data_IF_716849300524
#
_entry.id   IF_716849300524
#
_cell.length_a   1.000
_cell.length_b   1.000
_cell.length_c   1.000
_cell.angle_alpha   90.00
_cell.angle_beta   90.00
_cell.angle_gamma   90.00
#
_symmetry.space_group_name_H-M   'P 1'
#
loop_
_entity.id
_entity.type
_entity.pdbx_description
1 polymer ?
#
# COMPACT_ATOMS: atom_id res chain seq x y z
N UNK A 1 -14.44 -15.99 9.91
CA UNK A 1 -13.59 -15.16 9.72
C UNK A 1 -11.92 -15.79 10.06
N UNK A 2 -11.37 -16.04 9.37
CA UNK A 2 -10.13 -16.62 9.28
C UNK A 2 -8.94 -15.93 10.61
N UNK A 3 -8.59 -16.86 11.28
CA UNK A 3 -7.89 -17.32 12.44
C UNK A 3 -7.22 -18.27 12.42
N UNK A 4 -5.74 -17.64 12.64
CA UNK A 4 -4.38 -18.08 12.70
C UNK A 4 -4.07 -18.61 14.21
N UNK A 5 -3.26 -19.47 14.39
CA UNK A 5 -2.50 -19.72 15.70
C UNK A 5 -1.51 -18.83 16.22
N UNK A 6 -1.31 -18.69 17.95
CA UNK A 6 -0.49 -17.57 17.94
C UNK A 6 1.30 -18.25 17.42
N UNK A 7 1.36 -19.36 17.39
CA UNK A 7 2.56 -19.73 16.45
C UNK A 7 2.75 -19.68 15.13
N UNK A 8 1.77 -19.48 14.03
CA UNK A 8 1.74 -19.31 12.89
C UNK A 8 1.88 -17.73 12.48
N UNK A 9 1.10 -16.78 13.59
CA UNK A 9 1.14 -15.64 13.98
C UNK A 9 2.73 -14.74 14.13
N UNK A 10 3.31 -15.58 14.86
CA UNK A 10 4.54 -15.32 15.39
C UNK A 10 5.79 -15.74 13.71
N UNK A 11 5.50 -17.12 13.91
CA UNK A 11 6.57 -16.94 12.24
C UNK A 11 6.12 -16.12 11.28
N UNK A 12 5.03 -15.52 11.08
CA UNK A 12 4.75 -14.68 9.93
C UNK A 12 5.33 -13.35 10.07
N UNK A 13 5.04 -13.35 11.35
CA UNK A 13 5.69 -11.55 12.23
C UNK A 13 7.27 -11.55 12.16
N UNK A 14 7.56 -12.76 12.43
CA UNK A 14 9.16 -13.27 12.42
C UNK A 14 9.30 -12.82 13.89
N UNK A 15 8.04 -12.64 14.81
CA UNK A 15 8.39 -12.56 16.39
C UNK A 15 8.54 -13.85 17.05
N UNK A 16 9.27 -13.95 18.40
CA UNK A 16 9.20 -15.34 19.12
C UNK A 16 7.62 -15.23 19.68
N UNK A 17 6.99 -16.41 19.80
CA UNK A 17 5.52 -16.84 19.84
C UNK A 17 5.39 -15.94 21.79
N UNK A 18 5.88 -16.33 22.42
CA UNK A 18 6.25 -15.52 23.86
C UNK A 18 5.52 -14.58 23.81
N UNK A 19 6.47 -13.86 22.76
CA UNK A 19 6.19 -12.38 22.36
C UNK A 19 5.14 -11.59 21.73
N UNK A 20 4.50 -12.74 20.46
CA UNK A 20 2.60 -12.29 20.27
C UNK A 20 1.91 -12.67 21.96
N UNK A 21 2.35 -13.92 22.26
CA UNK A 21 1.26 -14.32 24.12
C UNK A 21 1.25 -12.78 24.41
N UNK A 22 2.44 -12.28 24.86
CA UNK A 22 2.23 -10.77 25.60
C UNK A 22 1.39 -10.18 25.03
N UNK A 23 2.13 -9.42 23.32
CA UNK A 23 0.84 -8.45 22.81
C UNK A 23 -0.41 -9.05 22.66
N UNK A 24 -1.29 -10.09 22.67
CA UNK A 24 -2.51 -10.71 22.23
C UNK A 24 -2.90 -10.41 23.94
N UNK A 25 -2.28 -10.58 25.05
CA UNK A 25 -2.83 -10.46 26.05
C UNK A 25 -2.46 -8.78 27.08
N UNK A 26 -1.63 -7.81 26.23
CA UNK A 26 -1.80 -5.92 26.15
C UNK A 26 -3.20 -5.80 25.70
N UNK A 27 -3.97 -6.78 24.87
CA UNK A 27 -4.61 -6.18 23.75
C UNK A 27 -4.41 -5.63 22.78
N UNK A 28 -2.87 -5.52 22.17
CA UNK A 28 -2.16 -4.63 21.38
C UNK A 28 -2.36 -5.40 19.75
N UNK A 29 -2.58 -7.01 19.65
CA UNK A 29 -3.38 -7.76 18.45
C UNK A 29 -4.45 -8.31 19.33
N UNK A 30 -5.07 -7.75 17.86
CA UNK A 30 -6.63 -8.74 18.14
C UNK A 30 -6.52 -10.01 18.69
N UNK A 31 -7.67 -11.09 19.13
CA UNK A 31 -6.92 -12.36 19.35
C UNK A 31 -8.39 -12.58 19.81
N UNK A 32 -9.15 -14.03 19.70
CA UNK A 32 -9.89 -14.34 20.42
C UNK A 32 -9.13 -15.81 21.35
N UNK A 33 -9.53 -16.12 22.75
CA UNK A 33 -9.63 -17.33 22.98
C UNK A 33 -10.29 -18.37 22.68
N UNK A 34 -9.97 -19.47 22.57
CA UNK A 34 -10.63 -20.84 22.41
C UNK A 34 -10.19 -21.78 23.15
N UNK A 35 -11.05 -21.74 23.83
CA UNK A 35 -10.53 -23.26 24.98
C UNK A 35 -8.94 -22.65 25.69
N UNK A 36 -7.95 -23.63 25.86
CA UNK A 36 -6.72 -23.10 26.36
C UNK A 36 -5.73 -22.03 25.09
N UNK A 37 -6.33 -22.12 23.93
CA UNK A 37 -5.71 -21.53 22.84
C UNK A 37 -5.71 -20.35 22.30
N UNK A 38 -4.96 -19.32 22.26
CA UNK A 38 -5.15 -17.74 21.40
C UNK A 38 -5.13 -17.52 19.71
N UNK A 39 -6.68 -17.70 19.20
CA UNK A 39 -6.55 -17.26 17.90
C UNK A 39 -6.57 -15.85 17.41
N UNK A 40 -5.53 -15.16 16.84
CA UNK A 40 -5.38 -14.14 16.13
C UNK A 40 -6.16 -13.93 15.04
N UNK A 41 -6.54 -12.81 14.64
CA UNK A 41 -7.17 -12.30 13.66
C UNK A 41 -6.09 -11.91 12.36
N UNK A 42 -6.58 -12.96 11.61
CA UNK A 42 -5.75 -13.32 10.01
C UNK A 42 -5.53 -11.21 9.44
N UNK A 43 -6.94 -10.49 9.91
CA UNK A 43 -6.80 -9.08 9.43
C UNK A 43 -5.60 -8.54 10.22
N UNK A 44 -5.95 -8.73 11.33
CA UNK A 44 -4.76 -8.39 12.24
C UNK A 44 -3.49 -8.24 12.11
N UNK A 45 -3.12 -9.31 11.73
CA UNK A 45 -1.74 -10.13 11.20
C UNK A 45 -1.48 -8.98 10.17
N UNK A 46 -2.22 -8.99 8.78
CA UNK A 46 -2.11 -8.24 7.67
C UNK A 46 -1.97 -7.03 8.17
N UNK A 47 -2.64 -6.24 9.02
CA UNK A 47 -2.49 -4.95 9.45
C UNK A 47 -1.10 -4.47 9.89
N UNK A 48 -0.61 -5.51 11.06
CA UNK A 48 0.50 -5.37 11.29
C UNK A 48 1.86 -5.72 11.00
N UNK A 49 1.39 -6.65 9.70
CA UNK A 49 2.48 -7.31 9.12
C UNK A 49 3.30 -5.32 7.52
N UNK A 50 1.48 -4.91 7.79
CA UNK A 50 2.06 -3.62 6.91
C UNK A 50 2.57 -2.61 7.67
N UNK A 51 2.18 -2.62 8.52
CA UNK A 51 2.82 -1.44 9.72
C UNK A 51 4.75 -1.99 10.61
N UNK A 52 4.80 -3.58 9.60
CA UNK A 52 6.00 -3.72 10.41
C UNK A 52 7.57 -2.77 10.04
N UNK A 53 8.04 -2.95 11.00
CA UNK A 53 9.34 -1.85 10.70
C UNK A 53 10.25 -2.70 9.88
N UNK A 54 9.85 -2.65 8.65
CA UNK A 54 11.10 -2.67 7.37
C UNK A 54 12.55 -2.13 7.70
N UNK A 55 13.62 -2.98 7.57
CA UNK A 55 14.68 -2.31 7.42
C UNK A 55 14.70 -1.01 6.61
N UNK A 56 15.26 0.49 7.39
CA UNK A 56 15.71 1.95 6.99
C UNK A 56 15.08 2.49 7.40
N UNK A 57 15.23 3.86 7.12
CA UNK A 57 14.20 5.01 7.38
C UNK A 57 13.22 5.46 6.77
N UNK A 58 11.80 5.44 7.09
CA UNK A 58 10.72 5.71 6.01
C UNK A 58 11.31 7.18 5.19
N UNK A 59 10.79 7.27 4.18
CA UNK A 59 10.33 8.49 3.89
C UNK A 59 9.46 9.07 4.19
N UNK A 60 9.71 11.06 4.11
CA UNK A 60 8.10 11.70 4.44
C UNK A 60 7.20 11.15 3.74
N UNK A 61 6.41 11.21 3.45
CA UNK A 61 5.06 11.48 2.93
C UNK A 61 4.96 11.62 1.93
N UNK A 62 5.49 13.23 1.38
CA UNK A 62 5.57 13.64 0.08
C UNK A 62 6.58 13.04 -0.72
N UNK A 63 8.10 12.62 0.33
CA UNK A 63 8.83 12.15 -0.70
C UNK A 63 8.54 10.44 -1.11
N UNK A 64 7.71 9.97 -0.24
CA UNK A 64 6.77 8.64 -0.30
C UNK A 64 6.03 8.67 -1.74
N UNK A 65 4.95 9.56 -1.68
CA UNK A 65 4.24 9.85 -2.85
C UNK A 65 4.97 10.50 -4.22
N UNK A 66 6.31 11.09 -4.16
CA UNK A 66 6.74 11.46 -5.31
C UNK A 66 7.97 10.25 -5.93
N UNK A 67 8.21 9.56 -4.86
CA UNK A 67 9.06 8.11 -5.58
C UNK A 67 8.10 7.03 -6.21
N UNK A 68 6.38 7.08 -5.86
CA UNK A 68 5.48 6.64 -6.18
C UNK A 68 5.32 6.72 -7.64
N UNK A 69 5.27 8.75 -7.72
CA UNK A 69 5.15 8.98 -8.92
C UNK A 69 6.00 8.66 -10.42
N UNK A 70 7.32 8.61 -9.49
CA UNK A 70 8.32 8.79 -10.56
C UNK A 70 8.41 7.11 -10.87
N UNK A 71 7.89 6.20 -10.15
CA UNK A 71 8.12 5.02 -10.46
C UNK A 71 6.84 4.67 -11.41
N UNK A 72 5.81 5.05 -11.15
CA UNK A 72 4.83 5.15 -12.09
C UNK A 72 5.32 5.69 -13.82
N UNK A 73 5.51 6.81 -13.73
CA UNK A 73 6.18 7.87 -14.77
C UNK A 73 7.30 6.37 -15.55
N UNK A 74 8.50 5.45 -15.08
CA UNK A 74 8.90 4.16 -15.67
C UNK A 74 8.15 3.06 -15.62
N UNK A 75 6.81 2.77 -15.54
CA UNK A 75 6.07 2.12 -15.67
C UNK A 75 5.43 2.38 -16.92
N UNK A 76 4.93 3.75 -17.12
CA UNK A 76 4.66 4.25 -18.31
C UNK A 76 5.34 4.49 -19.45
N UNK A 77 5.35 3.59 -20.81
CA UNK A 77 6.36 3.89 -22.09
C UNK A 77 5.77 4.46 -23.07
N UNK A 78 6.45 5.45 -23.44
CA UNK A 78 6.19 6.25 -24.47
C UNK A 78 6.36 5.82 -26.00
N UNK A 79 5.91 6.02 -27.00
CA UNK A 79 6.50 4.90 -28.71
C UNK A 79 7.17 4.86 -28.61
N UNK A 80 8.47 5.55 -28.34
CA UNK A 80 9.92 6.12 -28.16
C UNK A 80 10.45 4.51 -27.52
N UNK A 81 10.16 3.97 -26.69
CA UNK A 81 10.10 2.51 -25.65
C UNK A 81 11.04 3.37 -24.19
N UNK A 82 10.88 4.99 -24.17
CA UNK A 82 11.23 5.57 -22.61
C UNK A 82 10.05 5.74 -22.18
N UNK A 83 10.46 5.81 -21.01
CA UNK A 83 10.23 6.03 -19.72
C UNK A 83 9.43 7.66 -19.73
N UNK A 84 7.91 7.77 -19.73
CA UNK A 84 6.86 9.42 -20.31
C UNK A 84 7.78 9.67 -18.85
N UNK A 85 7.98 11.06 -19.34
CA UNK A 85 8.46 11.90 -18.06
C UNK A 85 7.37 12.20 -16.92
N UNK A 86 7.96 11.76 -15.77
CA UNK A 86 7.05 12.19 -14.47
C UNK A 86 6.04 13.46 -14.77
N UNK A 87 4.60 13.08 -14.26
CA UNK A 87 3.80 14.31 -14.77
C UNK A 87 3.99 15.26 -13.87
N UNK A 88 5.11 15.53 -12.88
CA UNK A 88 4.83 16.43 -11.60
C UNK A 88 6.77 16.60 -11.31
N UNK A 89 6.61 18.36 -11.75
CA UNK A 89 8.35 18.62 -11.10
C UNK A 89 8.23 18.85 -9.61
N UNK A 90 8.95 17.86 -9.25
CA UNK A 90 9.52 17.64 -7.51
C UNK A 90 10.09 19.06 -7.59
N UNK A 91 9.57 20.49 -6.67
CA UNK A 91 10.00 21.46 -6.81
C UNK A 91 11.63 21.43 -6.01
N UNK A 92 12.34 20.25 -5.87
CA UNK A 92 13.50 20.72 -5.11
C UNK A 92 14.50 19.29 -5.84
N UNK A 93 15.18 19.96 -6.77
CA UNK A 93 16.43 19.55 -7.98
C UNK A 93 16.91 17.96 -6.35
N UNK A 94 17.80 18.51 -5.58
CA UNK A 94 18.08 17.56 -4.86
C UNK A 94 17.10 16.41 -4.46
N UNK A 95 15.62 16.65 -4.53
CA UNK A 95 15.13 15.57 -3.82
C UNK A 95 14.95 14.38 -4.94
N UNK A 96 14.62 15.06 -6.49
CA UNK A 96 14.74 14.22 -7.62
C UNK A 96 15.62 13.94 -7.81
N UNK A 97 17.27 13.65 -7.84
CA UNK A 97 18.07 13.01 -7.83
C UNK A 97 18.45 12.35 -6.67
N UNK A 98 17.78 12.51 -5.49
CA UNK A 98 18.03 12.07 -4.42
C UNK A 98 17.07 10.35 -4.23
N UNK A 99 16.24 10.88 -5.17
CA UNK A 99 14.93 9.33 -5.49
C UNK A 99 15.48 8.83 -6.78
N UNK A 100 15.74 9.44 -8.25
CA UNK A 100 16.32 8.65 -9.14
C UNK A 100 17.25 7.59 -8.87
N UNK A 101 18.24 7.69 -7.80
CA UNK A 101 19.56 7.58 -7.21
C UNK A 101 19.02 6.22 -6.26
N UNK A 102 17.71 6.66 -5.30
CA UNK A 102 16.65 5.19 -5.07
C UNK A 102 16.39 4.27 -5.92
N UNK A 103 16.28 4.77 -7.18
CA UNK A 103 15.66 3.74 -8.10
C UNK A 103 16.52 3.10 -8.20
N UNK A 104 17.71 3.67 -9.28
CA UNK A 104 18.80 3.06 -9.51
C UNK A 104 19.72 2.18 -9.15
N UNK A 105 19.23 1.86 -7.51
CA UNK A 105 19.97 0.77 -6.95
C UNK A 105 19.39 -0.35 -7.21
N UNK A 106 18.13 -0.31 -7.84
CA UNK A 106 16.81 -1.52 -7.65
C UNK A 106 17.02 -2.00 -6.37
N UNK A 107 16.02 -1.29 -5.39
CA UNK A 107 16.28 -1.79 -3.85
C UNK A 107 15.72 -3.09 -3.74
N UNK A 108 15.65 -4.05 -2.74
CA UNK A 108 15.49 -5.14 -2.53
C UNK A 108 13.52 -4.89 -2.31
N UNK A 109 12.46 -5.48 -2.03
CA UNK A 109 11.19 -5.40 -1.51
C UNK A 109 11.00 -5.40 -0.30
N UNK A 110 11.83 -5.52 0.61
CA UNK A 110 11.56 -4.91 1.93
C UNK A 110 11.92 -3.23 2.18
N UNK A 111 13.22 -2.88 1.24
CA UNK A 111 13.55 -1.47 1.52
C UNK A 111 12.42 -0.69 1.16
N UNK A 112 11.66 -1.10 -0.05
CA UNK A 112 10.35 -0.15 -0.92
C UNK A 112 9.30 -0.37 0.47
N UNK A 113 8.98 -1.32 0.63
CA UNK A 113 7.81 -0.99 1.87
C UNK A 113 8.84 -0.51 3.56
N UNK A 114 9.70 -0.06 3.48
CA UNK A 114 10.54 0.89 4.65
C UNK A 114 10.16 2.22 4.42
N UNK A 115 10.46 2.38 2.41
CA UNK A 115 10.51 4.13 2.17
C UNK A 115 8.68 4.44 2.35
N UNK A 116 8.05 3.46 1.95
CA UNK A 116 6.80 3.88 1.75
C UNK A 116 5.64 3.61 3.05
N UNK A 117 6.23 3.13 3.84
CA UNK A 117 5.36 3.01 5.45
C UNK A 117 4.66 4.13 5.71
N UNK A 118 5.03 5.32 5.52
CA UNK A 118 4.55 6.97 5.90
C UNK A 118 3.67 7.73 4.88
N UNK A 119 3.12 6.64 3.72
CA UNK A 119 2.54 7.66 2.55
C UNK A 119 1.40 7.46 2.93
N UNK A 120 1.03 6.64 3.78
CA UNK A 120 -0.38 6.80 4.45
C UNK A 120 -0.76 5.84 5.34
N UNK A 121 -1.65 6.13 6.20
CA UNK A 121 -2.16 5.53 7.60
C UNK A 121 -3.00 5.12 7.21
N UNK A 122 -2.85 3.28 7.45
CA UNK A 122 -4.25 2.44 7.38
C UNK A 122 -5.16 2.64 8.29
N UNK A 123 -6.85 2.68 7.92
CA UNK A 123 -7.83 2.96 9.05
C UNK A 123 -8.72 1.69 7.86
N UNK A 124 -8.90 0.57 9.38
CA UNK A 124 -9.69 -0.61 9.33
C UNK A 124 -11.25 0.13 9.28
N UNK A 125 -12.06 -0.32 8.23
CA UNK A 125 -13.57 0.38 8.65
C UNK A 125 -14.39 -0.92 8.08
N UNK A 126 -15.52 -0.77 9.18
CA UNK A 126 -16.66 -1.45 8.77
C UNK A 126 -17.55 -0.35 8.02
N UNK A 127 -18.33 -1.07 6.98
CA UNK A 127 -19.04 -0.94 6.42
C UNK A 127 -20.17 -1.74 5.75
N UNK A 128 -21.51 -1.26 5.55
CA UNK A 128 -22.85 -1.97 5.51
C UNK A 128 -22.33 -2.96 4.07
N UNK A 129 -22.74 -4.28 4.04
CA UNK A 129 -22.53 -4.98 3.10
C UNK A 129 -23.48 -4.51 1.83
N UNK A 130 -22.73 -5.01 0.44
CA UNK A 130 -23.46 -4.07 -0.38
C UNK A 130 -23.51 -2.27 -1.17
N UNK A 131 -22.35 -1.57 -0.39
CA UNK A 131 -22.47 -0.61 -0.55
C UNK A 131 -21.17 -0.25 -1.27
N UNK A 132 -20.12 -1.65 -2.11
CA UNK A 132 -18.97 -1.68 -2.54
C UNK A 132 -18.92 -1.23 -3.86
N UNK A 133 -19.76 -1.23 -4.56
CA UNK A 133 -19.57 -0.43 -6.11
C UNK A 133 -20.05 1.08 -5.77
N UNK A 134 -20.79 1.34 -4.93
CA UNK A 134 -20.99 2.97 -4.01
C UNK A 134 -19.83 3.17 -3.84
N UNK A 135 -18.88 2.85 -3.16
CA UNK A 135 -17.81 3.28 -2.56
C UNK A 135 -16.62 3.31 -3.91
N UNK A 136 -16.39 2.51 -4.92
CA UNK A 136 -15.92 2.52 -6.04
C UNK A 136 -16.03 3.55 -6.80
N UNK A 137 -17.61 3.70 -6.94
CA UNK A 137 -17.78 5.06 -7.53
C UNK A 137 -17.38 6.68 -7.12
N UNK A 138 -17.22 6.66 -5.97
CA UNK A 138 -17.00 7.91 -5.24
C UNK A 138 -15.65 8.75 -5.20
N UNK A 139 -15.86 9.67 -5.68
CA UNK A 139 -14.65 10.51 -6.36
C UNK A 139 -13.83 10.72 -5.76
N UNK A 140 -13.80 10.75 -3.98
CA UNK A 140 -13.06 11.24 -2.79
C UNK A 140 -12.13 9.98 -2.46
N UNK A 141 -12.81 8.41 -2.99
CA UNK A 141 -12.02 7.12 -3.06
C UNK A 141 -10.68 6.78 -4.43
N UNK A 142 -9.95 6.53 -4.05
CA UNK A 142 -8.91 5.98 -5.10
C UNK A 142 -8.74 4.62 -4.76
N UNK A 143 -8.96 3.43 -5.96
CA UNK A 143 -8.68 2.16 -5.53
C UNK A 143 -6.98 1.95 -5.60
N UNK A 144 -6.94 1.24 -4.39
CA UNK A 144 -5.43 0.34 -4.47
C UNK A 144 -5.60 -0.91 -4.27
N UNK A 145 -4.44 -1.28 -4.12
CA UNK A 145 -3.67 -3.17 -4.08
C UNK A 145 -4.61 -4.13 -5.55
N UNK A 146 -5.30 -4.40 -5.32
CA UNK A 146 -6.27 -5.57 -6.32
C UNK A 146 -6.87 -5.03 -7.19
N UNK A 147 -7.76 -3.80 -7.00
CA UNK A 147 -8.97 -2.88 -7.43
C UNK A 147 -7.96 -2.44 -8.64
N UNK A 148 -6.57 -1.83 -7.90
CA UNK A 148 -6.04 -0.56 -8.63
C UNK A 148 -5.43 -1.51 -9.97
N UNK A 149 -4.77 -2.87 -9.62
CA UNK A 149 -4.22 -3.40 -10.84
C UNK A 149 -5.24 -4.05 -11.64
N UNK A 150 -6.14 -4.56 -11.28
CA UNK A 150 -6.88 -4.93 -12.69
C UNK A 150 -7.58 -4.18 -12.97
N UNK A 151 -7.87 -2.52 -12.48
CA UNK A 151 -8.35 -1.74 -13.57
C UNK A 151 -6.98 -0.98 -14.77
N UNK A 152 -5.81 -1.19 -13.83
CA UNK A 152 -4.27 -0.75 -14.68
C UNK A 152 -3.48 -1.66 -15.59
N UNK A 153 -4.52 -2.89 -15.85
CA UNK A 153 -4.10 -3.90 -16.67
C UNK A 153 -2.37 -4.34 -16.60
N UNK A 154 -2.65 -4.58 -15.39
CA UNK A 154 -1.06 -4.73 -14.57
C UNK A 154 -1.09 -6.53 -15.08
N UNK A 155 -1.89 -7.18 -15.75
CA UNK A 155 -1.73 -8.18 -15.30
C UNK A 155 -1.99 -9.70 -14.60
N UNK A 156 -2.63 -8.92 -13.36
CA UNK A 156 -2.80 -9.05 -12.31
C UNK A 156 -4.64 -9.55 -11.91
N UNK A 157 -5.37 -10.46 -11.85
CA UNK A 157 -6.32 -10.75 -11.54
C UNK A 157 -6.52 -10.45 -9.83
N UNK A 158 -8.06 -10.29 -9.69
CA UNK A 158 -8.64 -10.01 -8.55
C UNK A 158 -8.67 -10.97 -7.81
N UNK A 159 -8.11 -11.59 -6.59
CA UNK A 159 -8.19 -13.01 -5.87
C UNK A 159 -9.54 -12.57 -5.58
N UNK A 160 -9.77 -13.81 -5.18
CA UNK A 160 -11.00 -14.07 -4.36
C UNK A 160 -11.00 -14.12 -2.66
N UNK A 161 -11.61 -13.26 -1.77
CA UNK A 161 -11.26 -13.12 -0.57
C UNK A 161 -10.14 -11.57 -0.41
N UNK A 162 -9.63 -11.22 -1.87
CA UNK A 162 -8.53 -9.83 -1.26
C UNK A 162 -9.06 -8.89 -0.49
N UNK A 163 -8.45 -8.38 0.09
CA UNK A 163 -8.71 -7.08 1.22
C UNK A 163 -9.09 -5.85 0.16
N UNK A 164 -10.16 -5.51 0.27
CA UNK A 164 -10.66 -3.98 -0.61
C UNK A 164 -10.34 -2.96 0.23
N UNK A 165 -9.22 -2.38 -0.41
CA UNK A 165 -8.23 -1.06 -0.51
C UNK A 165 -8.66 -0.05 -0.65
N UNK A 166 -8.90 1.55 -0.37
CA UNK A 166 -9.11 2.73 -1.20
C UNK A 166 -8.23 3.44 -0.47
N UNK A 167 -7.47 4.56 -1.25
CA UNK A 167 -6.72 6.13 -0.40
C UNK A 167 -7.85 7.01 -0.93
N UNK A 168 -7.63 7.67 0.44
CA UNK A 168 -8.73 9.02 0.15
C UNK A 168 -7.79 10.41 1.12
N UNK A 169 -7.89 11.20 1.41
CA UNK A 169 -7.04 12.27 1.63
C UNK A 169 -7.96 12.33 3.40
N UNK A 170 -6.78 12.80 3.99
CA UNK A 170 -7.64 12.87 5.49
C UNK A 170 -8.53 13.54 6.02
N UNK A 171 -8.59 14.78 5.34
CA UNK A 171 -10.05 16.02 5.71
C UNK A 171 -11.17 15.56 5.15
N UNK A 172 -10.60 13.95 3.83
CA UNK A 172 -12.31 13.54 3.82
C UNK A 172 -12.99 12.14 4.04
N UNK A 173 -12.13 11.68 5.25
CA UNK A 173 -12.44 10.88 5.73
C UNK A 173 -13.50 11.01 6.73
N UNK A 174 -13.79 11.87 7.35
CA UNK A 174 -15.16 11.76 8.67
C UNK A 174 -16.24 11.61 7.45
N UNK A 175 -16.13 13.24 6.80
CA UNK A 175 -17.43 13.08 5.64
C UNK A 175 -17.84 11.43 4.68
N UNK A 176 -16.70 10.57 4.67
CA UNK A 176 -16.71 9.33 3.66
C UNK A 176 -17.25 8.60 4.67
N UNK A 177 -17.14 8.10 5.75
CA UNK A 177 -17.45 7.71 7.06
C UNK A 177 -19.03 8.29 7.46
N UNK A 178 -19.30 9.01 6.94
CA UNK A 178 -20.54 9.66 7.55
C UNK A 178 -21.56 9.04 6.59
N UNK A 179 -21.20 9.30 5.05
CA UNK A 179 -22.19 8.88 4.28
C UNK A 179 -22.67 7.66 4.08
N UNK A 180 -21.70 6.87 4.19
CA UNK A 180 -21.49 5.71 4.17
C UNK A 180 -21.86 4.61 5.29
N UNK A 181 -22.31 5.60 6.35
CA UNK A 181 -22.08 4.65 7.59
C UNK A 181 -21.41 4.18 8.08
N UNK A 182 -20.02 4.29 7.60
CA UNK A 182 -18.71 3.27 7.85
C UNK A 182 -18.33 3.58 9.47
N UNK A 183 -17.76 3.01 10.25
CA UNK A 183 -16.80 3.21 11.44
C UNK A 183 -15.29 2.52 11.43
N UNK A 184 -14.50 3.08 12.32
CA UNK A 184 -13.25 2.11 12.15
C UNK A 184 -13.91 0.71 13.32
N UNK A 185 -13.12 0.55 12.66
CA UNK A 185 -13.00 -1.23 13.57
C UNK A 185 -12.20 -2.00 12.98
N UNK A 186 -11.16 -2.72 14.00
CA UNK A 186 -10.26 -3.55 13.72
C UNK A 186 -10.55 -5.07 12.81
N UNK A 187 -11.84 -5.27 12.72
CA UNK A 187 -11.90 -6.38 11.86
C UNK A 187 -13.13 -6.16 10.71
N UNK A 188 -12.97 -5.20 10.32
CA UNK A 188 -13.40 -4.08 9.54
C UNK A 188 -13.15 -4.75 7.97
N UNK A 189 -14.00 -4.93 6.83
CA UNK A 189 -14.04 -5.46 5.33
C UNK A 189 -13.10 -4.85 4.81
N UNK A 190 -12.83 -3.45 4.76
CA UNK A 190 -12.78 -2.56 4.40
C UNK A 190 -11.16 -1.79 4.69
N UNK A 191 -9.98 -1.68 4.13
CA UNK A 191 -9.32 -0.36 4.36
C UNK A 191 -8.79 0.59 3.71
N UNK A 192 -9.09 1.94 4.74
CA UNK A 192 -8.75 3.22 3.89
C UNK A 192 -7.45 3.21 4.04
N UNK A 193 -6.73 3.47 3.12
CA UNK A 193 -5.33 4.01 3.25
C UNK A 193 -5.17 5.70 3.09
N UNK A 194 -5.42 6.28 4.51
CA UNK A 194 -5.38 8.22 4.99
C UNK A 194 -4.60 8.48 4.55
N UNK A 195 -4.40 9.49 3.25
CA UNK A 195 -3.55 10.22 3.07
C UNK A 195 -3.24 11.79 3.80
N UNK A 196 -2.10 11.66 4.54
CA UNK A 196 -1.83 13.15 5.41
C UNK A 196 -1.88 14.22 4.95
N UNK A 197 -2.35 14.80 5.21
CA UNK A 197 -2.98 16.16 5.04
C UNK A 197 -1.56 17.39 4.35
N UNK A 198 -0.10 16.85 4.78
CA UNK A 198 0.98 17.34 4.05
C UNK A 198 1.22 16.75 3.28
N UNK A 199 0.51 15.90 2.75
CA UNK A 199 1.03 15.40 0.59
C UNK A 199 0.60 16.34 0.45
N UNK A 200 1.14 17.15 -0.74
CA UNK A 200 0.92 18.26 -1.76
C UNK A 200 -0.04 17.65 -2.79
N UNK A 201 -0.87 18.66 -3.25
CA UNK A 201 -2.00 18.22 -3.81
C UNK A 201 -1.52 17.71 -5.33
N UNK A 202 -0.65 18.41 -5.72
CA UNK A 202 -0.20 17.87 -6.91
C UNK A 202 0.21 16.13 -6.85
N UNK A 203 1.28 15.73 -5.73
CA UNK A 203 1.48 14.28 -5.55
C UNK A 203 0.44 13.81 -4.87
N UNK A 204 -0.95 13.86 -4.91
CA UNK A 204 -2.10 13.27 -4.36
C UNK A 204 -2.76 12.52 -5.62
N UNK A 205 -3.65 11.42 -5.69
CA UNK A 205 -4.30 10.27 -6.47
C UNK A 205 -4.87 11.24 -7.05
N UNK A 206 -5.58 11.32 -8.40
CA UNK A 206 -6.88 12.54 -9.04
C UNK A 206 -7.82 11.50 -9.14
N UNK A 207 -8.94 12.07 -8.59
CA UNK A 207 -10.20 11.31 -8.80
C UNK A 207 -10.09 10.88 -10.08
N UNK A 208 -10.37 9.55 -10.11
CA UNK A 208 -10.83 8.54 -11.19
C UNK A 208 -9.48 7.56 -11.92
N UNK A 209 -8.68 8.26 -11.39
CA UNK A 209 -7.25 7.75 -11.78
C UNK A 209 -6.90 6.52 -10.82
N UNK A 210 -6.56 5.59 -11.98
CA UNK A 210 -5.98 4.77 -11.18
C UNK A 210 -4.41 5.15 -12.02
N UNK A 211 -3.53 4.59 -10.29
CA UNK A 211 -1.93 4.56 -10.34
C UNK A 211 -1.40 3.71 -10.67
N UNK A 212 -0.77 2.90 -11.53
CA UNK A 212 0.13 1.82 -11.36
C UNK A 212 0.49 1.55 -10.61
N UNK A 213 1.64 2.60 -10.02
CA UNK A 213 2.80 2.51 -8.98
C UNK A 213 1.93 2.17 -7.86
N UNK A 214 0.67 2.86 -7.44
CA UNK A 214 -0.10 2.36 -6.25
C UNK A 214 -0.49 1.04 -6.23
N UNK A 215 -1.13 0.72 -7.03
CA UNK A 215 -1.42 -1.02 -7.33
C UNK A 215 -0.13 -1.50 -7.28
N UNK A 216 1.13 -1.72 -7.64
CA UNK A 216 2.22 -2.59 -7.23
C UNK A 216 2.81 -2.01 -5.96
N UNK A 217 2.88 -0.89 -5.31
CA UNK A 217 3.05 -0.76 -4.13
C UNK A 217 2.56 -1.76 -3.24
N UNK A 218 1.02 -1.68 -3.08
CA UNK A 218 0.22 -1.99 -1.98
C UNK A 218 0.24 -4.18 -2.70
N UNK A 219 -0.04 -4.32 -3.80
CA UNK A 219 0.82 -5.73 -3.75
C UNK A 219 2.22 -6.52 -3.78
N UNK A 220 3.17 -5.60 -3.13
CA UNK A 220 4.64 -5.88 -2.54
C UNK A 220 4.07 -6.63 -1.01
N UNK A 221 2.77 -5.88 -0.38
CA UNK A 221 2.51 -6.58 0.69
C UNK A 221 1.00 -7.82 0.57
N UNK A 222 0.79 -8.26 -1.06
CA UNK A 222 -0.47 -9.54 -0.92
C UNK A 222 0.43 -10.40 -0.48
N UNK A 223 -0.66 -11.43 -0.11
CA UNK A 223 -0.71 -12.54 0.59
C UNK A 223 -0.36 -13.47 -0.59
N UNK A 224 -0.55 -13.36 -1.65
CA UNK A 224 -0.15 -14.07 -2.82
C UNK A 224 1.10 -13.67 -3.51
N UNK A 225 1.89 -15.05 -3.36
CA UNK A 225 3.64 -14.23 -3.67
C UNK A 225 4.13 -14.48 -5.37
N UNK A 226 2.83 -14.71 -6.17
CA UNK A 226 2.75 -14.49 -7.13
C UNK A 226 2.74 -12.98 -7.91
N UNK A 227 1.35 -12.35 -7.11
CA UNK A 227 1.32 -11.12 -7.14
C UNK A 227 2.32 -10.01 -6.41
N UNK A 228 3.00 -10.42 -5.84
CA UNK A 228 4.28 -9.56 -5.17
C UNK A 228 5.60 -10.16 -5.81
N UNK A 229 5.74 -11.26 -6.49
CA UNK A 229 6.87 -11.34 -7.93
C UNK A 229 6.52 -10.56 -8.70
N UNK A 230 5.56 -10.65 -9.34
CA UNK A 230 5.35 -9.50 -10.67
C UNK A 230 5.40 -8.46 -10.11
N UNK A 231 4.63 -7.43 -8.92
CA UNK A 231 5.08 -6.15 -8.59
C UNK A 231 6.78 -5.97 -8.26
N UNK A 232 7.21 -6.81 -7.80
CA UNK A 232 8.72 -6.39 -7.66
C UNK A 232 9.60 -6.55 -9.11
N UNK A 233 9.12 -7.52 -10.18
CA UNK A 233 9.66 -7.43 -11.41
C UNK A 233 8.76 -5.95 -12.04
N UNK A 234 8.28 -5.57 -11.70
CA UNK A 234 7.55 -4.39 -12.50
C UNK A 234 8.33 -3.13 -11.90
N UNK A 235 8.34 -3.35 -10.83
CA UNK A 235 9.36 -2.06 -10.29
C UNK A 235 10.52 -1.82 -10.43
N UNK A 236 10.96 -2.72 -10.46
CA UNK A 236 12.45 -3.11 -10.94
C UNK A 236 12.55 -2.70 -12.53
N UNK A 237 11.64 -3.04 -13.28
CA UNK A 237 11.59 -2.57 -14.74
C UNK A 237 11.62 -0.87 -14.79
N UNK A 238 10.50 -0.89 -13.80
CA UNK A 238 10.42 1.10 -14.11
C UNK A 238 11.67 1.50 -13.63
N UNK A 239 12.51 0.82 -12.70
CA UNK A 239 13.57 1.90 -12.15
C UNK A 239 14.86 1.67 -13.41
N UNK A 240 15.00 0.43 -13.91
CA UNK A 240 15.67 0.53 -15.22
C UNK A 240 15.85 1.85 -16.00
N UNK A 241 14.42 1.55 -16.13
CA UNK A 241 13.65 2.79 -17.90
C UNK A 241 14.21 4.16 -17.12
N UNK A 242 13.94 4.32 -16.00
CA UNK A 242 14.21 5.60 -15.61
C UNK A 242 15.65 6.11 -15.02
N UNK A 243 16.72 5.04 -14.89
CA UNK A 243 17.76 5.42 -15.02
C UNK A 243 18.52 5.46 -16.55
N UNK A 244 18.26 4.45 -17.16
CA UNK A 244 18.30 4.73 -18.50
C UNK A 244 18.02 6.11 -19.44
N UNK A 245 17.10 6.85 -19.16
CA UNK A 245 16.67 8.07 -19.60
C UNK A 245 17.06 8.85 -18.45
N UNK A 246 18.01 8.43 -18.11
CA UNK A 246 18.87 9.81 -17.07
C UNK A 246 20.19 9.96 -17.61
N UNK A 247 21.22 9.28 -17.95
CA UNK A 247 22.16 9.01 -18.44
C UNK A 247 22.57 10.14 -20.10
N UNK A 248 23.36 10.96 -19.96
CA UNK A 248 23.54 12.09 -20.82
C UNK A 248 23.92 11.21 -22.31
N UNK A 249 23.10 11.35 -23.24
CA UNK A 249 23.88 11.19 -24.20
C UNK A 249 25.25 11.66 -24.66
#
# INVERSE_FOLDING_TARGET
MDQVSVDEAARRMGLHPAHVRRLVREGEIPAQKVGARWLVSESALRQRERLRPSSGRPLSPNMAWALMDLAGAGLRVGEDGRAVTAAHELPDRRARHRLRRLLADAPPTDRWAAWLRRRAKPERVWVHPGIEERLASDSRLHPGAEIAAAAADVGLGAGLGAERVFYLNEPDLDAVLGDYRGRPDPDGQLVFMVIPDEVAEDLRPRPGAVSPSVALVDLLSSADARQRHRAVELLASAARRIKASSSPS
#
